data_IF_652394482893
#
_entry.id   IF_652394482893
#
_cell.length_a   1.000
_cell.length_b   1.000
_cell.length_c   1.000
_cell.angle_alpha   90.00
_cell.angle_beta   90.00
_cell.angle_gamma   90.00
#
_symmetry.space_group_name_H-M   'P 1'
#
loop_
_entity.id
_entity.type
_entity.pdbx_description
1 polymer ?
#
# COMPACT_ATOMS: atom_id res chain seq x y z
N UNK A 1 -0.41 -23.77 -13.63
CA UNK A 1 0.06 -22.29 -14.44
C UNK A 1 -1.50 -22.02 -15.04
N UNK A 2 -1.66 -20.55 -14.80
CA UNK A 2 -2.56 -19.71 -15.01
C UNK A 2 -3.09 -19.67 -16.39
N UNK A 3 -2.44 -19.67 -17.25
CA UNK A 3 -2.30 -19.18 -18.76
C UNK A 3 -0.75 -19.73 -19.63
N UNK A 4 -0.86 -19.89 -20.64
CA UNK A 4 0.18 -20.03 -21.60
C UNK A 4 0.67 -18.38 -21.95
N UNK A 5 -0.02 -17.57 -22.17
CA UNK A 5 0.23 -16.36 -22.51
C UNK A 5 1.14 -15.63 -21.29
N UNK A 6 2.32 -15.25 -21.51
CA UNK A 6 3.42 -14.91 -20.24
C UNK A 6 2.99 -13.53 -20.21
N UNK A 7 2.00 -12.44 -20.86
CA UNK A 7 1.66 -10.88 -20.67
C UNK A 7 0.62 -11.20 -19.22
N UNK A 8 -0.64 -12.20 -19.45
CA UNK A 8 -1.47 -12.66 -18.95
C UNK A 8 -0.82 -12.81 -16.98
N UNK A 9 -0.14 -13.48 -16.78
CA UNK A 9 0.27 -13.39 -15.48
C UNK A 9 0.56 -12.15 -14.68
N UNK A 10 1.65 -11.76 -15.34
CA UNK A 10 1.55 -10.14 -15.05
C UNK A 10 0.29 -9.32 -14.97
N UNK A 11 -0.75 -9.22 -16.03
CA UNK A 11 -2.07 -7.98 -16.25
C UNK A 11 -2.67 -8.79 -14.68
N UNK A 12 -2.91 -10.29 -14.76
CA UNK A 12 -3.92 -10.69 -14.02
C UNK A 12 -3.36 -10.22 -12.26
N UNK A 13 -2.44 -10.20 -11.73
CA UNK A 13 -1.68 -9.91 -10.95
C UNK A 13 -1.80 -8.31 -10.47
N UNK A 14 -1.83 -7.59 -11.60
CA UNK A 14 -2.38 -5.87 -11.76
C UNK A 14 -3.74 -5.76 -11.55
N UNK A 15 -4.38 -6.46 -12.27
CA UNK A 15 -5.90 -6.21 -12.47
C UNK A 15 -6.74 -6.16 -11.37
N UNK A 16 -6.00 -7.80 -10.79
CA UNK A 16 -6.79 -8.10 -8.86
C UNK A 16 -6.57 -7.14 -8.03
N UNK A 17 -5.25 -6.30 -8.05
CA UNK A 17 -5.37 -5.21 -7.08
C UNK A 17 -6.38 -4.13 -7.25
N UNK A 18 -6.53 -3.97 -8.15
CA UNK A 18 -8.24 -3.06 -8.50
C UNK A 18 -8.77 -3.03 -7.59
N UNK A 19 -9.57 -4.59 -8.42
CA UNK A 19 -10.30 -4.94 -6.48
C UNK A 19 -10.16 -4.91 -5.04
N UNK A 20 -8.81 -4.81 -4.77
CA UNK A 20 -8.28 -4.50 -3.36
C UNK A 20 -8.83 -2.97 -3.31
N UNK A 21 -8.28 -2.32 -4.23
CA UNK A 21 -8.45 -0.93 -4.29
C UNK A 21 -9.92 -0.48 -4.20
N UNK A 22 -10.76 -1.12 -4.79
CA UNK A 22 -12.25 -0.61 -4.87
C UNK A 22 -12.50 -1.32 -3.44
N UNK A 23 -12.14 -2.10 -2.89
CA UNK A 23 -12.86 -1.77 -1.23
C UNK A 23 -12.15 -1.05 -0.52
N UNK A 24 -11.17 -0.33 -0.57
CA UNK A 24 -10.84 0.95 0.18
C UNK A 24 -11.60 2.02 -0.13
N UNK A 25 -12.35 2.13 -1.13
CA UNK A 25 -13.21 2.98 -1.86
C UNK A 25 -14.54 2.62 -1.13
N UNK A 26 -14.98 1.28 -1.26
CA UNK A 26 -16.37 0.90 -0.61
C UNK A 26 -16.32 1.31 1.17
N UNK A 27 -15.24 0.42 1.75
CA UNK A 27 -15.20 0.91 2.90
C UNK A 27 -15.11 2.05 3.04
N UNK A 28 -14.13 3.31 2.72
CA UNK A 28 -13.88 4.56 3.22
C UNK A 28 -15.44 5.37 2.41
N UNK A 29 -16.06 5.05 1.90
CA UNK A 29 -16.71 5.90 0.66
C UNK A 29 -17.81 7.14 1.54
N UNK A 30 -18.13 7.24 2.73
CA UNK A 30 -18.68 8.37 3.37
C UNK A 30 -17.44 9.41 3.88
N UNK A 31 -16.16 8.73 3.90
CA UNK A 31 -14.52 9.35 4.19
C UNK A 31 -14.23 10.53 3.18
N UNK A 32 -14.49 9.59 1.49
CA UNK A 32 -13.59 10.27 0.50
C UNK A 32 -14.51 10.55 -0.20
N UNK A 33 -15.78 10.71 -0.46
CA UNK A 33 -17.18 11.39 -1.27
C UNK A 33 -16.91 12.94 -0.58
N UNK A 34 -16.22 13.33 -1.50
CA UNK A 34 -16.43 15.18 -1.26
C UNK A 34 -17.55 15.36 -1.34
N UNK A 35 -19.02 14.84 -1.89
CA UNK A 35 -20.35 15.13 -2.18
C UNK A 35 -21.05 14.82 -0.98
N UNK A 36 -20.66 14.14 0.16
CA UNK A 36 -20.87 13.04 1.14
C UNK A 36 -20.92 14.26 2.28
N UNK A 37 -21.96 14.65 3.32
CA UNK A 37 -22.20 15.58 4.45
C UNK A 37 -21.99 16.89 4.63
N UNK A 38 -21.81 17.33 5.56
CA UNK A 38 -21.85 18.99 5.75
C UNK A 38 -20.99 20.10 4.82
N UNK A 39 -20.87 21.26 4.93
CA UNK A 39 -20.51 22.24 3.38
C UNK A 39 -18.83 21.81 4.53
N UNK A 40 -18.45 22.16 5.94
CA UNK A 40 -17.14 21.91 6.47
C UNK A 40 -16.59 20.31 5.89
N UNK A 41 -17.28 19.28 6.22
CA UNK A 41 -16.74 17.70 5.95
C UNK A 41 -16.66 17.80 4.59
N UNK A 42 -17.36 18.38 3.29
CA UNK A 42 -17.13 18.46 2.02
C UNK A 42 -15.81 19.02 1.89
N UNK A 43 -15.43 19.71 2.66
CA UNK A 43 -14.07 21.29 2.34
C UNK A 43 -13.25 20.39 2.79
N UNK A 44 -13.89 19.43 4.47
CA UNK A 44 -12.10 18.63 5.02
C UNK A 44 -11.78 17.68 3.75
N UNK A 45 -13.00 17.16 3.04
CA UNK A 45 -12.53 15.94 2.05
C UNK A 45 -11.42 16.47 0.57
N UNK A 46 -12.08 17.45 -0.13
CA UNK A 46 -11.08 17.72 -0.84
C UNK A 46 -9.54 18.72 -0.39
N UNK A 47 -9.63 19.18 1.01
CA UNK A 47 -8.31 18.83 1.77
C UNK A 47 -7.77 17.81 1.70
N UNK A 48 -8.12 16.83 2.15
CA UNK A 48 -7.57 15.29 2.39
C UNK A 48 -7.21 14.79 0.71
N UNK A 49 -8.02 15.41 -0.09
CA UNK A 49 -7.48 14.71 -1.78
C UNK A 49 -6.40 15.37 -2.08
N UNK A 50 -6.31 16.99 -1.58
CA UNK A 50 -5.06 17.79 -1.74
C UNK A 50 -4.18 17.32 -1.37
N UNK A 51 -3.84 16.58 0.00
CA UNK A 51 -2.90 16.17 0.76
C UNK A 51 -2.39 14.95 0.07
N UNK A 52 -3.40 14.16 -0.96
CA UNK A 52 -3.14 12.88 -1.15
C UNK A 52 -2.45 13.09 -2.87
N UNK A 53 -2.98 13.57 -3.39
CA UNK A 53 -2.30 14.34 -4.64
C UNK A 53 -1.07 15.27 -4.47
N UNK A 54 -0.38 15.42 -2.90
CA UNK A 54 0.57 16.15 -3.17
C UNK A 54 1.87 14.55 -2.69
N UNK A 55 1.05 14.04 -2.12
CA UNK A 55 1.58 12.56 -1.49
C UNK A 55 2.21 11.89 -2.46
N UNK A 56 1.39 11.54 -3.90
CA UNK A 56 1.82 10.60 -4.62
C UNK A 56 2.95 11.39 -5.74
N UNK A 57 3.22 12.70 -5.77
CA UNK A 57 3.76 13.43 -6.52
C UNK A 57 5.45 12.82 -6.72
N UNK A 58 6.13 12.46 -5.49
CA UNK A 58 7.42 12.10 -5.32
C UNK A 58 7.68 10.59 -6.02
N UNK A 59 6.42 9.77 -5.91
CA UNK A 59 6.41 8.33 -6.35
C UNK A 59 6.48 8.53 -7.75
N UNK A 60 5.40 9.35 -8.30
CA UNK A 60 5.41 9.88 -9.70
C UNK A 60 6.72 10.11 -10.62
N UNK A 61 7.14 10.80 -9.62
CA UNK A 61 8.70 11.41 -10.06
C UNK A 61 9.59 10.58 -10.64
N UNK A 62 10.07 9.47 -9.44
CA UNK A 62 10.96 8.57 -9.35
C UNK A 62 10.80 7.52 -9.56
N UNK A 63 9.36 7.11 -9.73
CA UNK A 63 8.58 5.61 -10.65
C UNK A 63 8.90 6.19 -11.91
N UNK A 64 8.23 6.95 -12.50
CA UNK A 64 8.47 7.69 -13.93
C UNK A 64 10.20 7.15 -14.88
N UNK A 65 11.18 7.31 -13.90
CA UNK A 65 12.23 7.52 -14.25
C UNK A 65 13.05 6.40 -13.86
N UNK A 66 12.74 5.93 -12.92
CA UNK A 66 13.24 4.22 -12.16
C UNK A 66 12.91 3.15 -12.14
N UNK A 67 11.50 2.79 -13.12
CA UNK A 67 11.13 1.70 -12.99
C UNK A 67 11.57 0.36 -13.76
N UNK A 68 12.25 0.71 -14.77
CA UNK A 68 12.98 -0.47 -15.34
C UNK A 68 14.69 -0.54 -14.65
N UNK A 69 14.91 0.25 -13.90
CA UNK A 69 16.48 0.16 -12.85
C UNK A 69 16.01 -0.50 -11.93
N UNK A 70 14.74 -0.14 -11.25
CA UNK A 70 14.19 -1.00 -10.36
C UNK A 70 14.08 -2.28 -10.36
N UNK A 71 13.12 -3.24 -11.43
CA UNK A 71 12.78 -4.10 -11.71
C UNK A 71 13.98 -5.00 -12.66
N UNK A 72 14.86 -4.93 -13.14
CA UNK A 72 16.32 -5.06 -13.03
C UNK A 72 17.40 -5.56 -12.09
N UNK A 73 17.36 -4.74 -11.30
CA UNK A 73 18.61 -4.84 -10.15
C UNK A 73 17.69 -5.33 -8.70
N UNK A 74 16.23 -4.95 -8.35
CA UNK A 74 16.19 -5.04 -7.05
C UNK A 74 14.65 -6.42 -7.12
N UNK A 75 14.59 -6.88 -8.48
CA UNK A 75 13.38 -8.11 -8.66
C UNK A 75 14.04 -9.43 -8.43
N UNK A 76 14.13 -9.40 -7.33
CA UNK A 76 14.78 -10.94 -6.99
C UNK A 76 14.72 -11.20 -5.58
N UNK A 77 14.06 -12.49 -5.33
CA UNK A 77 14.01 -13.16 -3.86
C UNK A 77 14.62 -13.18 -2.62
N UNK A 78 15.71 -12.59 -3.03
CA UNK A 78 16.53 -11.86 -1.73
C UNK A 78 16.72 -10.92 -1.42
N UNK A 79 16.80 -9.59 -2.23
CA UNK A 79 15.92 -8.45 -2.02
C UNK A 79 14.57 -8.69 -1.49
N UNK A 80 13.73 -9.15 -1.76
CA UNK A 80 12.56 -9.38 -1.21
C UNK A 80 12.16 -9.81 0.28
N UNK A 81 13.23 -10.63 0.41
CA UNK A 81 13.25 -11.22 1.67
C UNK A 81 14.02 -10.39 3.03
N UNK A 82 14.89 -9.81 2.43
CA UNK A 82 15.98 -9.13 3.13
C UNK A 82 14.86 -7.40 3.93
N UNK A 83 14.32 -6.85 2.80
CA UNK A 83 13.52 -5.98 2.94
C UNK A 83 12.52 -6.52 3.80
N UNK A 84 11.49 -7.52 3.71
CA UNK A 84 10.60 -8.01 4.49
C UNK A 84 11.34 -7.89 6.05
N UNK A 85 12.52 -8.52 6.41
CA UNK A 85 12.76 -8.62 7.53
C UNK A 85 13.42 -7.23 8.00
N UNK A 86 14.13 -6.40 7.28
CA UNK A 86 14.02 -5.42 7.80
C UNK A 86 12.81 -4.08 8.29
N UNK A 87 12.26 -3.99 7.30
CA UNK A 87 11.07 -3.12 7.66
C UNK A 87 10.00 -3.70 8.84
N UNK A 88 10.37 -5.34 9.04
CA UNK A 88 9.60 -6.03 9.98
C UNK A 88 10.26 -5.84 11.26
N UNK A 89 11.34 -5.50 11.68
CA UNK A 89 12.58 -5.09 12.60
C UNK A 89 12.58 -3.70 12.46
N UNK A 90 12.19 -2.90 11.74
CA UNK A 90 11.61 -1.36 11.83
C UNK A 90 10.26 -1.21 12.18
N UNK A 91 9.32 -1.89 12.11
CA UNK A 91 8.11 -2.04 12.95
C UNK A 91 8.15 -2.27 14.43
N UNK A 92 8.99 -2.94 14.61
CA UNK A 92 9.14 -3.49 16.10
C UNK A 92 9.84 -2.24 16.90
N UNK A 93 11.07 -1.59 16.65
CA UNK A 93 11.86 -0.60 17.10
C UNK A 93 10.66 -0.07 17.23
N UNK A 94 10.32 0.88 16.29
CA UNK A 94 9.71 2.23 16.00
C UNK A 94 8.18 1.82 16.87
N UNK A 95 7.55 0.97 17.18
CA UNK A 95 6.68 0.64 18.21
C UNK A 95 6.97 0.83 19.61
N UNK A 96 8.21 0.23 19.83
CA UNK A 96 8.59 0.06 21.31
C UNK A 96 9.31 1.75 21.62
N UNK A 97 9.46 2.63 20.91
CA UNK A 97 10.47 3.70 21.00
C UNK A 97 8.75 4.76 21.46
N UNK A 98 7.87 4.42 20.66
CA UNK A 98 6.54 5.22 20.45
C UNK A 98 5.72 4.84 22.01
N UNK A 99 5.86 3.41 22.15
CA UNK A 99 5.03 3.13 23.21
C UNK A 99 5.43 3.86 24.67
N UNK A 100 7.13 3.65 24.46
CA UNK A 100 7.78 4.64 26.00
C UNK A 100 7.33 6.06 26.28
N UNK A 101 6.84 6.73 25.09
CA UNK A 101 7.33 8.39 24.74
C UNK A 101 5.77 9.03 24.69
N UNK A 102 4.66 8.00 23.98
CA UNK A 102 3.26 8.49 23.95
C UNK A 102 3.27 9.80 22.96
N UNK A 103 4.18 9.41 21.94
CA UNK A 103 4.24 10.66 20.73
C UNK A 103 3.11 10.12 19.84
N UNK A 104 1.68 10.35 20.00
CA UNK A 104 1.06 10.45 18.87
C UNK A 104 0.16 11.55 19.32
N UNK A 105 0.35 12.66 18.51
CA UNK A 105 0.38 14.31 17.90
C UNK A 105 -0.72 14.65 16.88
N UNK A 106 -0.95 13.68 16.13
CA UNK A 106 -1.76 13.85 15.59
C UNK A 106 -2.57 12.76 14.94
N UNK A 107 -4.37 13.25 15.67
CA UNK A 107 -5.48 12.26 15.63
C UNK A 107 -6.47 12.33 14.87
N UNK A 108 -6.12 13.35 13.55
CA UNK A 108 -7.45 13.94 12.29
C UNK A 108 -6.89 14.04 11.60
N UNK A 109 -7.38 14.24 10.31
CA UNK A 109 -6.55 13.99 8.74
C UNK A 109 -6.44 15.83 8.86
N UNK A 110 -6.95 16.21 9.01
CA UNK A 110 -7.26 18.03 9.00
C UNK A 110 -5.94 18.66 9.53
N UNK A 111 -5.37 18.02 10.32
CA UNK A 111 -3.89 18.56 11.56
C UNK A 111 -2.71 17.85 10.43
N UNK A 112 -2.88 16.92 9.56
CA UNK A 112 -1.53 16.79 8.43
C UNK A 112 -1.47 17.99 7.93
N UNK A 113 -0.75 18.29 8.10
CA UNK A 113 -0.18 19.41 7.10
C UNK A 113 0.35 18.74 5.39
N UNK A 114 -0.05 20.05 4.77
CA UNK A 114 0.92 19.25 3.41
C UNK A 114 2.13 19.41 2.95
N UNK A 115 3.12 19.61 4.16
CA UNK A 115 4.21 18.96 4.31
C UNK A 115 4.62 17.95 4.75
N UNK A 116 4.07 17.60 5.43
CA UNK A 116 3.73 16.01 5.86
C UNK A 116 3.34 15.34 5.25
N UNK A 117 2.22 15.36 4.19
CA UNK A 117 1.64 14.62 3.45
C UNK A 117 2.80 14.10 1.95
N UNK A 118 3.14 15.30 1.66
CA UNK A 118 4.76 15.38 0.93
C UNK A 118 5.58 14.16 1.23
N UNK A 119 6.02 14.52 2.76
CA UNK A 119 7.38 13.59 3.22
C UNK A 119 6.61 12.21 3.21
N UNK A 120 5.46 11.91 3.43
CA UNK A 120 4.45 10.77 3.42
C UNK A 120 4.99 10.12 2.21
N UNK A 121 4.71 10.75 0.89
CA UNK A 121 5.27 10.61 -0.42
C UNK A 121 6.11 9.85 -0.31
N UNK A 122 7.58 10.88 0.23
CA UNK A 122 8.74 10.51 0.41
C UNK A 122 8.94 9.11 0.70
N UNK A 123 8.23 8.21 1.81
CA UNK A 123 8.51 7.26 2.21
C UNK A 123 7.92 6.42 1.41
N UNK A 124 6.77 6.69 0.35
CA UNK A 124 6.05 5.95 0.04
C UNK A 124 7.18 5.66 -1.54
N UNK A 125 8.34 6.43 -1.97
CA UNK A 125 8.89 6.13 -2.43
C UNK A 125 10.06 4.77 -2.52
N UNK A 126 10.23 4.45 -0.99
CA UNK A 126 11.12 3.12 -0.43
C UNK A 126 10.29 1.93 -0.60
N UNK A 127 8.86 1.99 -1.05
CA UNK A 127 8.28 1.04 -1.24
C UNK A 127 8.84 0.44 -3.14
N UNK A 128 9.26 1.01 -3.47
CA UNK A 128 10.05 0.81 -5.27
C UNK A 128 10.94 -0.30 -5.05
N UNK A 129 11.33 -0.61 -3.67
CA UNK A 129 12.26 -1.49 -3.64
C UNK A 129 11.47 -3.26 -3.08
N UNK A 130 11.36 -4.11 -3.90
CA UNK A 130 10.65 -4.83 -3.85
C UNK A 130 10.92 -5.97 -2.05
N UNK A 131 9.06 -6.30 -1.25
CA UNK A 131 9.41 -6.54 -0.03
C UNK A 131 9.10 -5.58 0.67
N UNK A 132 9.64 -4.22 0.48
CA UNK A 132 9.50 -3.12 1.94
C UNK A 132 8.08 -2.97 1.91
N UNK A 133 6.89 -2.96 1.02
CA UNK A 133 5.26 -3.08 1.53
C UNK A 133 5.02 -1.68 1.17
N UNK A 134 4.16 -1.04 0.45
CA UNK A 134 3.84 0.41 0.15
C UNK A 134 3.39 0.54 1.11
N UNK A 135 2.24 0.02 2.16
CA UNK A 135 1.73 0.48 3.12
C UNK A 135 2.48 0.38 4.43
N UNK A 136 3.28 -0.43 4.71
CA UNK A 136 4.38 0.11 5.71
C UNK A 136 5.40 0.84 5.41
N UNK A 137 5.88 1.04 4.46
CA UNK A 137 6.69 2.19 3.94
C UNK A 137 5.24 3.66 4.50
N UNK A 138 4.38 3.94 4.16
CA UNK A 138 3.75 5.33 4.33
C UNK A 138 3.39 4.90 5.66
N UNK A 139 2.68 4.05 6.36
CA UNK A 139 2.36 4.03 7.88
C UNK A 139 3.91 4.51 8.50
N UNK A 140 4.64 3.97 8.52
CA UNK A 140 5.92 4.05 9.21
C UNK A 140 6.27 5.77 9.02
N UNK A 141 6.77 6.35 7.65
CA UNK A 141 6.42 7.75 7.50
C UNK A 141 5.38 8.38 8.19
N UNK A 142 4.23 8.12 8.51
CA UNK A 142 2.94 8.81 9.14
C UNK A 142 3.54 8.68 10.23
N UNK A 143 3.88 7.63 10.95
CA UNK A 143 3.77 7.49 12.49
C UNK A 143 5.27 8.27 13.18
N UNK A 144 6.20 8.26 12.12
CA UNK A 144 7.37 9.28 12.46
C UNK A 144 7.13 10.10 12.72
N UNK A 145 6.27 11.14 11.70
CA UNK A 145 5.99 12.45 11.78
C UNK A 145 4.65 12.75 12.60
N UNK A 146 4.09 11.10 13.22
CA UNK A 146 3.47 11.47 14.96
C UNK A 146 1.83 11.62 14.37
N UNK A 147 1.68 11.00 13.35
CA UNK A 147 0.40 10.14 13.38
C UNK A 147 -0.08 9.29 14.34
N UNK A 148 -1.07 8.98 14.88
CA UNK A 148 -1.38 7.38 15.22
C UNK A 148 -1.57 6.47 13.78
N UNK A 149 -1.69 5.16 14.83
CA UNK A 149 -1.98 3.74 14.33
C UNK A 149 -3.28 4.10 13.03
N UNK A 150 -4.11 4.13 13.59
CA UNK A 150 -5.08 4.89 13.13
C UNK A 150 -5.11 5.30 11.56
N UNK A 151 -4.93 6.84 12.02
CA UNK A 151 -4.92 7.92 10.91
C UNK A 151 -3.81 7.87 9.60
N UNK A 152 -2.54 6.82 10.39
CA UNK A 152 -1.59 6.53 9.28
C UNK A 152 -2.07 5.39 8.82
N UNK A 153 -2.57 4.64 8.97
CA UNK A 153 -3.44 3.32 7.92
C UNK A 153 -4.13 4.00 6.92
N UNK A 154 -5.10 5.13 7.98
CA UNK A 154 -6.23 5.36 7.01
C UNK A 154 -5.49 6.27 5.30
N UNK A 155 -4.65 7.03 6.08
CA UNK A 155 -4.10 8.03 4.87
C UNK A 155 -3.05 7.22 3.92
N UNK A 156 -2.42 5.87 4.41
CA UNK A 156 -2.07 4.88 3.22
C UNK A 156 -2.69 4.30 2.73
N UNK A 157 -4.01 3.71 3.57
CA UNK A 157 -5.14 3.55 1.76
C UNK A 157 -5.56 4.58 1.56
N UNK A 158 -5.58 5.36 1.78
CA UNK A 158 -5.91 6.79 0.46
C UNK A 158 -5.54 6.62 -0.24
N UNK A 159 -4.04 6.67 0.37
CA UNK A 159 -3.06 6.87 -0.99
C UNK A 159 -2.54 6.16 -2.04
N UNK A 160 -3.12 4.63 -1.30
CA UNK A 160 -2.99 3.49 -2.42
C UNK A 160 -4.08 4.02 -3.84
N UNK A 161 -4.84 4.46 -3.29
CA UNK A 161 -5.73 4.62 -4.27
C UNK A 161 -5.63 5.63 -6.22
N UNK A 162 -5.04 6.58 -6.04
CA UNK A 162 -4.52 6.74 -7.05
C UNK A 162 -2.80 6.05 -7.53
N UNK A 163 -2.47 5.72 -6.77
CA UNK A 163 -1.07 5.07 -6.36
C UNK A 163 -1.59 4.16 -7.65
N UNK A 164 -2.13 3.23 -6.82
CA UNK A 164 -2.22 1.63 -7.69
C UNK A 164 -2.94 2.16 -9.26
N UNK A 165 -4.67 2.96 -9.04
CA UNK A 165 -4.65 2.95 -10.11
C UNK A 165 -4.32 3.61 -10.93
N UNK A 166 -2.91 4.71 -11.04
CA UNK A 166 -1.82 5.23 -12.23
C UNK A 166 -0.80 3.70 -12.33
N UNK A 167 -0.66 2.98 -11.48
CA UNK A 167 0.77 2.23 -11.81
C UNK A 167 0.03 0.73 -12.62
N UNK A 168 -1.31 0.52 -12.29
CA UNK A 168 -2.20 -0.39 -12.86
C UNK A 168 -2.46 -0.21 -14.28
N UNK A 169 -2.98 1.04 -14.55
CA UNK A 169 -3.25 1.68 -15.82
C UNK A 169 -1.81 1.54 -17.05
N UNK A 170 -0.48 2.29 -16.08
CA UNK A 170 0.71 2.51 -17.08
C UNK A 170 0.40 1.39 -17.20
N UNK A 171 0.50 -0.04 -16.70
CA UNK A 171 1.15 -0.73 -16.57
C UNK A 171 0.23 -2.08 -17.82
N UNK A 172 -1.41 -1.55 -17.67
CA UNK A 172 -2.08 -2.36 -18.29
C UNK A 172 -1.93 -1.78 -20.23
N UNK A 173 -1.79 -0.36 -20.29
CA UNK A 173 -1.48 0.05 -21.56
C UNK A 173 -0.02 -0.36 -22.50
N UNK A 174 0.75 -0.39 -21.54
CA UNK A 174 2.15 -1.26 -21.61
C UNK A 174 2.02 -2.54 -22.14
N UNK A 175 1.11 -3.60 -21.53
CA UNK A 175 1.25 -4.81 -21.66
C UNK A 175 -0.15 -5.04 -22.47
N UNK A 176 -0.74 -4.50 -22.92
CA UNK A 176 -2.27 -4.56 -23.86
C UNK A 176 -2.86 -5.33 -23.08
N UNK A 177 -3.99 -5.48 -23.45
CA UNK A 177 -5.53 -6.20 -23.19
C UNK A 177 -5.44 -7.38 -23.71
N UNK A 178 -5.24 -8.06 -24.86
CA UNK A 178 -5.32 -9.09 -25.77
C UNK A 178 -5.27 -10.60 -25.14
N UNK A 179 -6.53 -10.83 -24.41
CA UNK A 179 -6.97 -12.23 -23.65
C UNK A 179 -8.17 -12.85 -24.03
N UNK A 180 -8.27 -14.13 -23.86
CA UNK A 180 -8.90 -15.35 -24.49
C UNK A 180 -10.53 -15.17 -23.28
N UNK A 181 -11.51 -15.59 -23.91
CA UNK A 181 -12.62 -15.14 -22.75
C UNK A 181 -12.55 -16.34 -21.48
N UNK A 182 -11.44 -16.81 -21.58
CA UNK A 182 -11.12 -17.55 -20.37
C UNK A 182 -10.28 -16.80 -19.34
N UNK A 183 -9.09 -16.68 -19.99
CA UNK A 183 -8.44 -15.13 -19.28
C UNK A 183 -9.33 -13.97 -18.41
N UNK A 184 -10.62 -13.59 -18.97
CA UNK A 184 -11.30 -12.86 -18.59
C UNK A 184 -12.01 -13.51 -17.40
N UNK A 185 -12.62 -14.38 -17.82
CA UNK A 185 -13.11 -15.16 -16.63
C UNK A 185 -12.43 -15.58 -15.16
N UNK A 186 -11.05 -15.56 -15.59
CA UNK A 186 -10.11 -15.46 -14.58
C UNK A 186 -9.76 -14.45 -13.83
N UNK A 187 -9.63 -13.22 -14.63
CA UNK A 187 -9.83 -11.97 -14.02
C UNK A 187 -10.74 -11.30 -13.10
N UNK A 188 -11.87 -11.78 -13.67
CA UNK A 188 -13.12 -10.83 -13.16
C UNK A 188 -13.01 -12.23 -11.68
N UNK A 189 -12.74 -13.16 -11.87
CA UNK A 189 -12.88 -13.85 -10.28
C UNK A 189 -12.02 -13.52 -9.71
N UNK A 190 -10.53 -13.35 -9.78
CA UNK A 190 -9.75 -13.03 -8.75
C UNK A 190 -9.91 -11.40 -8.59
N UNK A 191 -10.54 -10.66 -9.23
CA UNK A 191 -10.82 -9.33 -9.07
C UNK A 191 -12.14 -9.06 -7.97
N UNK A 192 -12.95 -9.71 -8.09
CA UNK A 192 -14.29 -9.79 -7.03
C UNK A 192 -13.63 -10.40 -5.61
N UNK A 193 -13.15 -11.90 -6.05
CA UNK A 193 -12.45 -12.57 -4.79
C UNK A 193 -11.26 -11.30 -3.64
N UNK A 194 -10.63 -10.83 -4.58
CA UNK A 194 -9.81 -9.70 -4.15
C UNK A 194 -10.50 -8.43 -3.59
N UNK A 195 -11.22 -8.36 -4.08
CA UNK A 195 -12.35 -7.07 -3.32
C UNK A 195 -13.35 -7.71 -2.00
N UNK A 196 -13.82 -8.49 -2.03
CA UNK A 196 -14.45 -9.32 -1.34
C UNK A 196 -13.83 -9.44 0.18
N UNK A 197 -12.48 -10.02 -0.25
CA UNK A 197 -11.40 -10.73 1.12
C UNK A 197 -10.78 -9.46 1.05
N UNK A 198 -10.49 -8.33 0.78
CA UNK A 198 -9.57 -6.68 0.75
C UNK A 198 -10.70 -6.05 1.93
N UNK A 199 -12.45 -6.36 1.63
CA UNK A 199 -12.78 -5.52 2.32
C UNK A 199 -13.29 -5.94 3.73
N UNK A 200 -13.10 -7.24 3.67
CA UNK A 200 -12.84 -7.99 5.11
C UNK A 200 -11.53 -7.47 5.94
N UNK A 201 -10.49 -7.72 5.48
CA UNK A 201 -9.65 -7.52 5.84
C UNK A 201 -8.99 -6.36 6.31
N UNK A 202 -9.35 -4.96 5.62
CA UNK A 202 -9.59 -4.15 6.05
C UNK A 202 -10.37 -3.63 7.40
N UNK A 203 -11.53 -3.61 7.26
CA UNK A 203 -12.41 -3.63 8.29
C UNK A 203 -11.89 -4.59 9.58
N UNK A 204 -11.68 -5.64 9.67
CA UNK A 204 -10.79 -6.19 10.70
C UNK A 204 -9.57 -5.54 11.20
N UNK A 205 -8.41 -5.20 10.14
CA UNK A 205 -7.58 -4.28 10.42
C UNK A 205 -7.20 -2.55 10.59
N UNK A 206 -8.43 -2.05 10.38
CA UNK A 206 -8.52 -0.91 11.04
C UNK A 206 -9.70 -0.86 12.41
N UNK A 207 -10.33 -1.76 12.20
CA UNK A 207 -10.87 -2.10 14.20
C UNK A 207 -9.66 -2.81 14.81
N UNK A 208 -8.33 -3.21 14.27
CA UNK A 208 -7.33 -4.49 15.06
C UNK A 208 -6.34 -2.68 15.60
N UNK A 209 -6.40 -1.52 14.82
CA UNK A 209 -5.98 -0.52 15.15
C UNK A 209 -6.00 0.24 16.02
N UNK A 210 -7.39 0.33 16.37
CA UNK A 210 -7.95 0.99 17.34
C UNK A 210 -7.48 0.50 19.02
N UNK A 211 -6.81 -0.61 18.71
CA UNK A 211 -6.76 -0.98 19.95
C UNK A 211 -5.12 -1.23 20.13
N UNK A 212 -4.47 -2.01 19.31
CA UNK A 212 -3.39 -2.50 19.11
C UNK A 212 -2.35 -2.42 18.15
N UNK A 213 -0.54 -2.41 18.15
CA UNK A 213 0.11 -1.43 18.02
C UNK A 213 0.86 -2.75 16.69
N UNK A 214 1.50 -2.22 15.66
CA UNK A 214 2.36 -3.09 14.82
C UNK A 214 2.69 -4.02 14.70
N UNK A 215 3.81 -4.40 16.10
CA UNK A 215 4.67 -5.38 16.37
C UNK A 215 4.36 -6.88 15.92
N UNK A 216 2.93 -7.32 15.74
CA UNK A 216 2.72 -8.39 15.30
C UNK A 216 3.03 -8.49 13.76
N UNK A 217 2.68 -7.39 13.05
CA UNK A 217 2.67 -7.65 12.22
C UNK A 217 4.94 -7.46 11.52
N UNK A 218 5.70 -7.04 12.61
CA UNK A 218 6.98 -6.87 12.32
C UNK A 218 7.34 -8.21 12.55
N UNK A 219 6.95 -8.92 13.76
CA UNK A 219 7.08 -10.45 13.13
C UNK A 219 6.62 -10.78 12.43
N UNK A 220 5.40 -11.12 11.59
CA UNK A 220 5.27 -12.08 10.92
C UNK A 220 6.20 -11.45 9.50
N UNK A 221 6.52 -10.27 9.62
CA UNK A 221 7.41 -10.37 8.05
C UNK A 221 9.00 -10.77 8.36
N UNK A 222 9.17 -10.58 9.41
CA UNK A 222 10.84 -11.32 9.41
C UNK A 222 10.59 -12.32 9.47
N UNK A 223 9.51 -13.76 10.25
CA UNK A 223 9.46 -15.13 9.63
C UNK A 223 9.40 -15.47 8.15
N UNK A 224 8.27 -14.50 7.38
CA UNK A 224 8.13 -14.47 6.18
C UNK A 224 9.56 -14.32 5.49
N UNK A 225 10.40 -13.13 5.61
CA UNK A 225 11.72 -12.92 5.28
C UNK A 225 12.34 -14.37 5.25
N UNK A 226 12.62 -14.81 6.60
CA UNK A 226 13.40 -16.02 6.49
C UNK A 226 12.60 -17.43 6.13
N UNK A 227 11.49 -17.30 5.74
CA UNK A 227 11.07 -18.55 5.12
C UNK A 227 11.46 -18.28 3.66
N UNK A 228 11.46 -17.64 2.95
CA UNK A 228 11.61 -16.74 1.51
C UNK A 228 13.28 -17.59 1.43
N UNK A 229 13.94 -17.28 2.77
CA UNK A 229 15.53 -16.89 2.02
C UNK A 229 15.91 -18.45 2.39
N UNK A 230 15.09 -19.60 3.32
CA UNK A 230 15.06 -21.23 3.08
C UNK A 230 14.92 -21.93 2.25
N UNK A 231 13.69 -21.29 1.27
CA UNK A 231 13.08 -21.85 0.23
C UNK A 231 13.69 -21.42 -0.64
N UNK A 232 14.75 -20.31 -0.98
CA UNK A 232 15.58 -19.50 -2.03
C UNK A 232 17.07 -20.46 -1.96
N UNK A 233 17.56 -20.84 -0.88
CA UNK A 233 18.65 -21.69 -0.65
C UNK A 233 18.12 -23.30 -0.84
N UNK A 234 16.91 -23.49 -0.98
CA UNK A 234 16.65 -24.95 -1.14
C UNK A 234 16.79 -25.42 -2.69
N UNK A 235 16.07 -24.63 -3.14
CA UNK A 235 15.74 -24.30 -4.44
C UNK A 235 16.73 -24.03 -5.17
N UNK A 236 18.03 -23.79 -5.14
CA UNK A 236 19.20 -23.46 -5.81
C UNK A 236 20.10 -24.70 -5.49
#
# INVERSE_FOLDING_TARGET
KLSSNKNFTTSFEIIIQLGAILSVVVYFWKNLIPFYGTKEERLNKWNLWLKIIISILPAIFIGLIADEWIEKYFFNSLTVSITLIFYGILFIIIEYYLLKRGIFLIDNIDKVSYKKAFIIGLFQCLAFIPGTSRSAATIIGGILLGLNRYLAAEFSFFLAIPTMLGASLLKIIKNGLSFSLYEWLLILTGFILSFLIALITISFFMNYLKKKNFIIFGYYRIILGVIIIILTIIKK
#
